data_IF_870326623451
#
_entry.id   IF_870326623451
#
_cell.length_a   1.000
_cell.length_b   1.000
_cell.length_c   1.000
_cell.angle_alpha   90.00
_cell.angle_beta   90.00
_cell.angle_gamma   90.00
#
_symmetry.space_group_name_H-M   'P 1'
#
loop_
_entity.id
_entity.type
_entity.pdbx_description
1 polymer ?
#
# COMPACT_ATOMS: atom_id res chain seq x y z
N UNK A 1 8.05 27.14 15.95
CA UNK A 1 6.81 26.98 14.95
C UNK A 1 5.87 25.85 15.67
N UNK A 2 4.13 26.21 15.84
CA UNK A 2 3.69 25.44 16.34
C UNK A 2 2.91 24.55 15.24
N UNK A 3 2.80 23.20 15.68
CA UNK A 3 2.38 22.44 14.86
C UNK A 3 0.57 22.02 14.96
N UNK A 4 -0.31 22.17 14.00
CA UNK A 4 -1.53 21.60 14.56
C UNK A 4 -2.01 19.80 13.63
N UNK A 5 -2.50 19.25 14.20
CA UNK A 5 -2.77 18.52 13.72
C UNK A 5 -4.55 18.16 13.97
N UNK A 6 -5.21 18.26 11.91
CA UNK A 6 -7.10 17.63 12.21
C UNK A 6 -7.24 16.68 11.22
N UNK A 7 -8.20 16.26 10.95
CA UNK A 7 -8.59 15.29 10.28
C UNK A 7 -8.61 16.19 8.51
N UNK A 8 -8.08 15.02 7.69
CA UNK A 8 -8.39 16.12 5.85
C UNK A 8 -9.58 16.38 5.97
N UNK A 9 -9.89 17.25 4.91
CA UNK A 9 -10.62 17.95 4.76
C UNK A 9 -10.83 17.45 3.13
N UNK A 10 -11.89 17.82 2.59
CA UNK A 10 -11.63 17.90 0.74
C UNK A 10 -11.24 18.73 -0.23
N UNK A 11 -11.07 20.43 0.63
CA UNK A 11 -10.14 21.12 -0.30
C UNK A 11 -8.82 20.93 0.46
N UNK A 12 -7.55 20.23 1.28
CA UNK A 12 -6.92 19.68 1.92
C UNK A 12 -6.38 18.77 0.70
N UNK A 13 -7.28 17.65 -0.10
CA UNK A 13 -6.62 16.46 -0.84
C UNK A 13 -5.49 16.92 -2.32
N UNK A 14 -5.28 17.93 -2.05
CA UNK A 14 -4.60 18.27 -3.64
C UNK A 14 -2.91 18.56 -2.79
N UNK A 15 -3.28 18.87 -1.25
CA UNK A 15 -2.13 19.43 -0.48
C UNK A 15 -1.32 18.17 0.51
N UNK A 16 -2.63 16.83 0.84
CA UNK A 16 -2.39 15.75 1.12
C UNK A 16 -1.31 15.03 -0.06
N UNK A 17 -1.89 14.58 -1.41
CA UNK A 17 -1.69 13.80 -1.94
C UNK A 17 -0.24 14.40 -2.35
N UNK A 18 0.10 15.91 -2.91
CA UNK A 18 1.35 16.63 -2.93
C UNK A 18 2.62 16.07 -2.25
N UNK A 19 1.91 16.36 -0.82
CA UNK A 19 3.02 16.01 0.25
C UNK A 19 3.65 14.16 0.07
N UNK A 20 2.42 13.43 -0.26
CA UNK A 20 2.80 12.53 -0.18
C UNK A 20 3.75 12.06 -1.32
N UNK A 21 3.36 12.79 -2.29
CA UNK A 21 3.99 12.84 -3.89
C UNK A 21 6.17 13.23 -3.70
N UNK A 22 5.89 14.40 -3.54
CA UNK A 22 6.99 14.96 -2.90
C UNK A 22 7.83 14.26 -1.55
N UNK A 23 7.87 13.91 -1.08
CA UNK A 23 8.28 13.10 0.17
C UNK A 23 8.99 11.70 -0.51
N UNK A 24 10.25 12.13 0.01
CA UNK A 24 11.09 10.85 -0.40
C UNK A 24 10.88 9.13 0.20
N UNK A 25 10.13 9.17 1.25
CA UNK A 25 9.02 8.37 1.93
C UNK A 25 8.00 7.79 1.20
N UNK A 26 7.21 8.48 0.98
CA UNK A 26 5.70 8.32 -0.16
C UNK A 26 5.80 7.02 -0.21
N UNK A 27 4.87 6.42 -0.74
CA UNK A 27 4.07 5.04 -1.03
C UNK A 27 2.70 6.00 -1.79
N UNK A 28 2.50 5.10 -3.06
CA UNK A 28 1.03 4.87 -3.25
C UNK A 28 -0.31 4.73 -2.17
N UNK A 29 0.31 4.08 -1.04
CA UNK A 29 -0.76 3.85 -0.04
C UNK A 29 -1.58 4.77 0.70
N UNK A 30 -0.61 5.77 0.86
CA UNK A 30 -0.77 7.39 1.24
C UNK A 30 -1.53 8.04 0.66
N UNK A 31 -2.12 7.98 -0.90
CA UNK A 31 -3.18 8.79 -1.61
C UNK A 31 -4.13 9.06 -1.05
N UNK A 32 -5.10 9.97 -1.09
CA UNK A 32 -6.09 10.36 -0.67
C UNK A 32 -7.50 9.54 -1.17
N UNK A 33 -6.93 8.79 -2.33
CA UNK A 33 -8.00 8.29 -3.05
C UNK A 33 -8.05 6.61 -2.55
N UNK A 34 -7.48 6.07 -1.54
CA UNK A 34 -7.93 5.12 -1.17
C UNK A 34 -8.98 5.23 0.11
N UNK A 35 -9.56 6.71 0.10
CA UNK A 35 -10.41 6.91 1.25
C UNK A 35 -11.53 6.34 0.38
N UNK A 36 -12.06 6.91 -0.72
CA UNK A 36 -12.96 6.22 -1.51
C UNK A 36 -12.94 4.91 -1.90
N UNK A 37 -11.58 4.03 -1.72
CA UNK A 37 -11.57 2.57 -2.19
C UNK A 37 -11.98 1.99 -1.69
N UNK A 38 -12.13 2.14 -0.14
CA UNK A 38 -12.16 1.41 1.08
C UNK A 38 -13.28 1.74 1.63
N UNK A 39 -14.27 2.96 1.43
CA UNK A 39 -15.57 3.02 1.89
C UNK A 39 -16.13 2.22 0.62
N UNK A 40 -16.21 2.88 -0.74
CA UNK A 40 -17.03 1.92 -1.48
C UNK A 40 -16.79 0.62 -1.74
N UNK A 41 -15.55 0.16 -1.00
CA UNK A 41 -15.58 -1.80 -0.92
C UNK A 41 -15.75 -2.14 -0.15
N UNK A 42 -16.03 -1.67 1.30
CA UNK A 42 -16.01 -2.37 2.73
C UNK A 42 -16.74 -1.61 3.46
N UNK A 43 -17.11 -0.13 3.29
CA UNK A 43 -17.95 0.47 4.18
C UNK A 43 -17.68 0.21 5.29
N UNK A 44 -16.38 0.50 5.17
CA UNK A 44 -15.35 1.00 6.27
C UNK A 44 -15.28 2.65 6.93
N UNK A 45 -15.23 3.63 7.84
CA UNK A 45 -15.32 4.63 7.96
C UNK A 45 -13.62 4.76 7.96
N UNK A 46 -13.52 5.96 7.44
CA UNK A 46 -12.33 6.22 7.02
C UNK A 46 -11.51 8.00 8.00
N UNK A 47 -10.55 7.93 8.72
CA UNK A 47 -10.29 8.81 9.30
C UNK A 47 -8.59 9.29 9.25
N UNK A 48 -8.42 10.56 7.91
CA UNK A 48 -7.40 10.74 7.37
C UNK A 48 -6.86 11.94 7.87
N UNK A 49 -5.32 12.20 8.77
CA UNK A 49 -5.36 12.92 9.64
C UNK A 49 -4.30 13.96 9.03
N UNK A 50 -3.89 15.27 9.26
CA UNK A 50 -3.48 16.11 8.54
C UNK A 50 -2.44 17.07 9.50
N UNK A 51 -1.28 17.01 9.37
CA UNK A 51 -0.78 17.90 10.30
C UNK A 51 0.07 19.22 9.66
N UNK A 52 -0.27 20.44 10.31
CA UNK A 52 -0.24 21.54 9.65
C UNK A 52 0.71 22.91 10.28
N UNK A 53 1.33 23.59 9.70
CA UNK A 53 1.67 24.95 10.40
C UNK A 53 0.83 25.94 10.72
N UNK A 54 0.41 26.00 12.09
CA UNK A 54 -0.54 26.63 12.69
C UNK A 54 -0.08 28.23 12.17
N UNK A 55 -1.16 28.93 11.47
CA UNK A 55 -1.17 30.33 11.24
C UNK A 55 -2.09 30.92 12.24
N UNK A 56 -1.01 31.91 12.82
CA UNK A 56 -1.45 32.85 13.96
C UNK A 56 -2.77 33.09 14.77
N UNK A 57 -2.99 31.70 15.33
CA UNK A 57 -3.64 31.76 16.47
C UNK A 57 -5.06 31.48 15.91
N UNK A 58 -5.58 30.41 15.04
CA UNK A 58 -6.93 30.72 14.86
C UNK A 58 -7.23 28.86 15.36
N UNK A 59 -7.79 28.82 16.08
CA UNK A 59 -8.22 27.04 16.20
C UNK A 59 -8.62 26.47 15.12
N UNK A 60 -8.10 25.24 14.66
CA UNK A 60 -8.80 24.48 13.75
C UNK A 60 -10.27 23.43 14.13
N UNK A 61 -11.46 23.69 13.39
CA UNK A 61 -12.48 23.15 13.51
C UNK A 61 -12.44 21.70 12.94
N UNK A 62 -12.55 20.66 13.82
CA UNK A 62 -12.83 19.31 13.49
C UNK A 62 -13.98 19.11 12.49
N UNK A 63 -14.07 18.86 11.15
CA UNK A 63 -14.90 18.25 10.74
C UNK A 63 -14.92 16.47 10.15
N UNK A 64 -15.85 15.86 10.48
CA UNK A 64 -16.61 14.51 9.96
C UNK A 64 -17.14 14.71 8.69
N UNK A 65 -16.66 13.99 8.37
CA UNK A 65 -17.07 13.53 6.67
C UNK A 65 -18.97 13.24 7.23
N UNK A 66 -20.23 13.10 7.21
CA UNK A 66 -20.61 13.19 7.20
C UNK A 66 -21.40 11.92 5.82
N UNK A 67 -22.23 11.25 5.83
CA UNK A 67 -22.54 10.28 4.71
C UNK A 67 -23.08 11.24 3.59
N UNK A 68 -22.86 12.53 3.66
CA UNK A 68 -23.81 13.17 2.62
C UNK A 68 -22.43 14.03 1.60
N UNK A 69 -21.18 14.07 2.39
CA UNK A 69 -20.31 14.80 1.59
C UNK A 69 -19.63 15.90 1.80
N UNK A 70 -20.72 16.97 2.68
CA UNK A 70 -20.45 18.58 2.41
C UNK A 70 -19.62 19.34 3.27
N UNK A 71 -18.47 19.52 3.20
CA UNK A 71 -17.75 20.14 3.97
C UNK A 71 -17.86 21.99 3.94
N UNK A 72 -17.11 22.28 4.65
CA UNK A 72 -16.68 24.10 5.11
C UNK A 72 -15.68 24.30 4.23
N UNK A 73 -15.26 25.38 3.83
CA UNK A 73 -14.71 25.96 2.61
C UNK A 73 -13.53 26.48 3.71
N UNK A 74 -12.70 26.18 3.78
CA UNK A 74 -10.65 27.00 3.86
C UNK A 74 -9.91 26.20 3.24
N UNK A 75 -9.47 26.80 2.33
CA UNK A 75 -8.05 26.17 2.18
C UNK A 75 -7.03 26.03 2.51
N UNK A 76 -6.15 24.77 2.43
CA UNK A 76 -5.08 24.81 3.31
C UNK A 76 -4.00 24.53 2.04
N UNK A 77 -3.15 25.96 2.12
CA UNK A 77 -1.85 26.34 1.41
C UNK A 77 -1.49 25.03 1.17
N UNK A 78 -0.62 24.39 0.12
CA UNK A 78 0.37 23.34 -0.16
C UNK A 78 1.44 23.56 0.34
N UNK A 79 2.05 24.70 0.83
CA UNK A 79 3.34 24.53 1.10
C UNK A 79 3.08 24.45 3.29
N UNK A 80 1.83 24.12 3.83
CA UNK A 80 2.01 24.25 5.32
C UNK A 80 1.99 22.63 5.63
N UNK A 81 1.70 21.66 4.87
CA UNK A 81 1.26 20.87 5.12
C UNK A 81 2.69 19.87 5.60
N UNK A 82 2.60 19.67 7.24
CA UNK A 82 4.11 18.84 8.07
C UNK A 82 4.19 17.56 8.15
N UNK A 83 2.95 16.26 7.76
CA UNK A 83 2.75 15.53 7.42
C UNK A 83 1.32 14.68 7.50
N UNK A 84 1.16 13.94 7.30
CA UNK A 84 0.11 13.11 7.32
C UNK A 84 0.09 11.38 7.44
N UNK A 85 -1.18 10.67 8.30
CA UNK A 85 -1.18 9.63 8.44
C UNK A 85 -3.02 9.43 8.10
N UNK A 86 -3.08 8.06 6.87
CA UNK A 86 -4.67 7.63 6.59
C UNK A 86 -4.99 6.51 7.76
N UNK A 87 -5.85 6.68 8.23
CA UNK A 87 -6.69 6.05 8.95
C UNK A 87 -8.33 4.85 8.93
N UNK A 88 -8.45 3.88 9.47
CA UNK A 88 -9.27 3.41 8.81
C UNK A 88 -9.50 2.32 9.88
N UNK A 89 -11.07 2.66 10.32
CA UNK A 89 -11.83 2.13 11.62
C UNK A 89 -12.27 0.91 11.02
N UNK A 90 -11.76 -0.71 10.96
CA UNK A 90 -12.17 -1.80 10.90
C UNK A 90 -13.31 -2.41 11.87
N UNK A 91 -14.11 -2.71 11.63
CA UNK A 91 -15.51 -2.87 12.61
C UNK A 91 -15.97 -3.86 12.19
N UNK A 92 -15.79 -5.19 13.02
CA UNK A 92 -15.96 -6.75 12.57
C UNK A 92 -16.44 -7.28 13.60
N UNK A 93 -17.60 -7.73 13.66
CA UNK A 93 -18.23 -8.41 14.92
C UNK A 93 -17.62 -9.63 14.98
N UNK A 94 -16.95 -10.69 14.33
CA UNK A 94 -15.96 -11.59 14.52
C UNK A 94 -14.31 -11.18 14.80
N UNK A 95 -14.11 -10.60 14.02
CA UNK A 95 -12.28 -9.71 13.64
C UNK A 95 -12.09 -8.50 14.51
N UNK A 96 -13.52 -8.35 15.62
CA UNK A 96 -12.84 -7.31 16.42
C UNK A 96 -12.96 -5.98 15.62
N UNK A 97 -12.75 -4.98 16.63
CA UNK A 97 -12.84 -3.30 16.02
C UNK A 97 -11.00 -2.89 16.56
N UNK A 98 -10.66 -2.12 15.40
CA UNK A 98 -9.42 -1.59 15.54
C UNK A 98 -9.23 -0.36 14.78
N UNK A 99 -8.22 0.18 14.51
CA UNK A 99 -8.21 1.55 13.97
C UNK A 99 -7.16 0.98 13.14
N UNK A 100 -6.21 1.17 11.59
CA UNK A 100 -5.34 0.78 11.08
C UNK A 100 -5.12 1.72 10.21
N UNK A 101 -3.51 1.99 10.03
CA UNK A 101 -3.27 2.59 8.40
C UNK A 101 -3.24 1.99 7.21
N UNK A 102 -3.84 2.39 6.50
CA UNK A 102 -4.32 1.34 5.31
C UNK A 102 -4.89 -0.03 5.37
N UNK A 103 -5.37 -0.61 5.82
CA UNK A 103 -5.50 -1.86 5.48
C UNK A 103 -5.85 -2.95 4.35
N UNK A 104 -5.20 -3.91 3.91
CA UNK A 104 -5.43 -4.42 2.98
C UNK A 104 -3.61 -4.11 2.58
N UNK A 105 -3.04 -3.05 2.89
CA UNK A 105 -1.67 -2.59 1.61
C UNK A 105 -0.96 -3.47 2.92
N UNK A 106 0.34 -2.90 2.55
CA UNK A 106 1.91 -3.38 2.81
C UNK A 106 2.02 -2.08 3.68
N UNK A 107 1.86 -0.81 3.00
CA UNK A 107 2.47 0.25 4.24
C UNK A 107 1.03 1.09 3.97
N UNK A 108 1.62 2.52 4.41
CA UNK A 108 0.75 3.54 4.28
C UNK A 108 0.82 3.97 5.89
N UNK A 109 1.42 4.50 6.48
CA UNK A 109 1.65 4.51 7.88
C UNK A 109 1.70 6.44 7.90
N UNK A 110 2.33 6.51 8.82
CA UNK A 110 2.84 8.23 9.30
C UNK A 110 3.62 7.96 8.42
N UNK A 111 3.69 9.25 7.38
CA UNK A 111 4.47 10.07 6.78
C UNK A 111 4.60 11.76 7.04
N UNK A 112 6.12 12.53 7.89
CA UNK A 112 5.95 13.34 8.24
C UNK A 112 7.49 13.84 7.97
N UNK A 113 7.49 15.46 7.94
CA UNK A 113 8.70 16.03 8.03
C UNK A 113 9.85 15.74 9.01
N UNK A 114 9.38 15.97 10.18
CA UNK A 114 10.27 15.77 11.25
C UNK A 114 9.32 14.93 12.32
N UNK A 115 10.72 14.07 13.45
CA UNK A 115 9.60 13.31 14.61
C UNK A 115 8.77 13.93 15.42
N UNK A 116 8.45 15.61 15.26
CA UNK A 116 7.73 16.17 15.92
C UNK A 116 6.12 16.17 15.54
N UNK A 117 5.91 16.47 14.16
CA UNK A 117 5.01 16.52 13.38
C UNK A 117 4.41 14.64 13.34
N UNK A 118 5.14 14.02 13.22
CA UNK A 118 5.30 12.76 13.80
C UNK A 118 4.63 12.11 14.97
N UNK A 119 4.71 12.91 15.90
CA UNK A 119 4.53 12.54 16.97
C UNK A 119 2.89 12.98 17.36
N UNK A 120 3.12 14.32 16.58
CA UNK A 120 1.84 14.88 16.76
C UNK A 120 0.31 14.19 15.77
N UNK A 121 1.13 13.34 14.84
CA UNK A 121 -0.16 12.58 14.20
C UNK A 121 -0.13 11.27 14.69
N UNK A 122 0.82 10.22 15.48
CA UNK A 122 0.47 9.12 16.39
C UNK A 122 -0.58 9.52 17.13
N UNK A 123 -0.11 10.53 18.29
CA UNK A 123 -0.79 11.27 19.00
C UNK A 123 -2.48 11.96 18.96
N UNK A 124 -2.46 12.16 17.62
CA UNK A 124 -3.80 12.42 17.33
C UNK A 124 -4.65 10.79 17.15
N UNK A 125 -3.85 9.98 16.44
CA UNK A 125 -4.43 8.96 15.99
C UNK A 125 -4.98 8.38 17.02
N UNK A 126 -4.59 8.08 18.37
CA UNK A 126 -4.32 7.23 19.58
C UNK A 126 -5.83 8.60 20.02
N UNK A 127 -6.03 9.66 19.96
CA UNK A 127 -7.24 10.47 20.64
C UNK A 127 -8.73 10.18 20.04
N UNK A 128 -7.86 9.90 18.71
CA UNK A 128 -9.34 9.02 18.06
C UNK A 128 -9.58 7.44 17.72
N UNK A 129 -8.79 7.06 18.37
CA UNK A 129 -8.62 5.35 18.77
C UNK A 129 -9.97 5.39 20.34
N UNK A 130 -9.14 6.21 21.18
CA UNK A 130 -10.07 6.41 22.13
C UNK A 130 -11.34 6.67 22.24
N UNK A 131 -11.72 8.08 21.32
CA UNK A 131 -12.81 8.26 20.99
C UNK A 131 -13.93 7.18 20.35
N UNK A 132 -13.45 6.34 19.14
CA UNK A 132 -14.22 5.02 19.09
C UNK A 132 -14.21 4.10 19.80
N UNK A 133 -13.41 4.06 21.23
CA UNK A 133 -13.03 3.14 21.87
C UNK A 133 -12.99 1.91 21.46
N UNK A 134 -11.42 1.88 20.40
CA UNK A 134 -10.95 1.19 19.86
C UNK A 134 -9.51 0.39 20.58
N UNK A 135 -9.40 -0.71 21.05
CA UNK A 135 -8.52 -1.29 21.64
C UNK A 135 -7.32 -0.78 21.12
N UNK A 136 -7.15 -0.50 19.48
CA UNK A 136 -5.89 -1.29 19.13
C UNK A 136 -5.39 -0.05 18.09
N UNK A 137 -4.50 0.39 17.78
CA UNK A 137 -4.00 1.80 16.70
C UNK A 137 -2.75 0.58 16.05
N UNK A 138 -3.03 0.13 14.95
CA UNK A 138 -2.04 -0.45 14.33
C UNK A 138 -1.31 0.79 13.05
N UNK A 139 -0.31 0.84 13.06
CA UNK A 139 1.11 1.56 12.24
C UNK A 139 1.34 0.65 11.11
N UNK A 140 1.01 0.66 10.15
CA UNK A 140 2.06 0.17 8.84
C UNK A 140 2.94 0.72 8.43
N UNK A 141 4.24 0.37 8.99
CA UNK A 141 5.43 1.63 8.45
C UNK A 141 6.98 0.56 7.86
N UNK A 142 7.08 0.93 6.99
CA UNK A 142 8.19 0.28 6.39
C UNK A 142 9.75 1.21 7.15
N UNK A 143 9.59 2.14 7.78
CA UNK A 143 10.47 2.81 8.62
C UNK A 143 10.12 2.66 9.69
N UNK A 144 11.12 2.70 10.97
CA UNK A 144 10.91 2.68 12.35
C UNK A 144 10.29 4.29 12.78
N UNK A 145 9.36 5.04 13.80
CA UNK A 145 9.10 6.02 13.71
C UNK A 145 10.27 6.66 14.59
N UNK A 146 10.10 7.93 13.55
CA UNK A 146 11.48 8.79 14.61
C UNK A 146 11.32 8.99 15.93
N UNK A 147 10.21 9.58 16.51
CA UNK A 147 9.14 9.79 17.09
C UNK A 147 9.59 8.43 18.89
N UNK A 148 9.76 7.57 18.38
CA UNK A 148 10.13 6.52 19.25
C UNK A 148 11.49 6.00 19.67
N UNK A 149 12.50 6.39 18.37
CA UNK A 149 13.65 6.15 18.42
C UNK A 149 14.58 6.85 19.98
N UNK A 150 15.03 7.75 20.81
CA UNK A 150 15.00 8.66 21.37
C UNK A 150 15.15 7.79 22.59
N UNK A 151 14.91 7.32 23.28
CA UNK A 151 14.63 6.10 24.43
C UNK A 151 14.34 5.34 24.77
N UNK A 152 13.47 4.11 23.35
CA UNK A 152 12.80 2.88 23.67
C UNK A 152 13.60 1.63 23.22
N UNK A 153 14.50 1.20 22.68
CA UNK A 153 14.92 0.31 22.08
C UNK A 153 16.53 -0.28 22.26
N UNK A 154 16.49 -0.50 23.74
CA UNK A 154 17.71 -1.03 24.65
C UNK A 154 16.61 -1.87 25.07
N UNK A 155 15.77 -3.07 24.55
CA UNK A 155 15.22 -4.38 24.83
C UNK A 155 15.91 -5.12 23.88
N UNK A 156 16.44 -6.50 24.37
CA UNK A 156 16.85 -7.82 23.84
C UNK A 156 15.41 -7.85 22.60
N UNK A 157 16.24 -8.47 21.74
CA UNK A 157 14.75 -8.68 20.70
C UNK A 157 14.18 -10.20 21.60
N UNK A 158 12.77 -10.13 21.55
CA UNK A 158 12.24 -11.34 22.11
C UNK A 158 12.06 -12.45 21.03
N UNK A 159 12.65 -13.90 21.65
CA UNK A 159 12.43 -14.47 20.54
C UNK A 159 11.47 -14.88 19.55
N UNK A 160 10.38 -14.36 19.74
CA UNK A 160 9.02 -13.65 19.09
C UNK A 160 9.02 -12.53 18.22
N UNK A 161 9.76 -11.68 18.31
CA UNK A 161 10.28 -11.19 17.27
C UNK A 161 9.26 -9.67 18.04
N UNK A 162 8.43 -9.51 19.04
CA UNK A 162 8.01 -8.20 19.56
C UNK A 162 8.77 -7.09 20.42
N UNK A 163 8.67 -6.22 20.40
CA UNK A 163 9.70 -5.10 21.19
C UNK A 163 8.84 -4.63 21.54
N UNK A 164 8.56 -4.19 23.20
CA UNK A 164 7.64 -3.08 23.60
C UNK A 164 8.64 -1.24 23.65
N UNK A 165 7.53 -0.51 23.12
CA UNK A 165 8.10 0.42 22.49
C UNK A 165 7.47 1.57 23.26
N UNK A 166 7.98 2.22 24.15
CA UNK A 166 7.14 3.45 24.82
C UNK A 166 5.73 3.22 25.54
N UNK A 167 5.91 3.95 26.58
CA UNK A 167 4.29 4.04 27.22
C UNK A 167 3.62 5.53 27.01
N UNK A 168 2.68 5.43 25.73
CA UNK A 168 1.72 6.43 25.82
C UNK A 168 1.26 6.76 27.24
N UNK A 169 0.26 7.02 27.92
CA UNK A 169 -0.41 6.95 29.05
C UNK A 169 -1.66 6.35 28.68
N UNK A 170 -1.93 5.41 29.11
CA UNK A 170 -3.38 4.49 28.37
C UNK A 170 -2.99 3.27 27.35
N UNK A 171 -1.57 3.54 26.76
CA UNK A 171 -1.74 2.55 25.41
C UNK A 171 -0.05 2.29 26.42
N UNK A 172 -0.28 0.89 25.18
CA UNK A 172 0.87 -0.13 25.15
C UNK A 172 1.76 -0.31 23.74
N UNK A 173 2.56 -0.17 23.60
CA UNK A 173 2.97 0.31 22.21
C UNK A 173 4.00 -1.31 22.01
N UNK A 174 3.38 -1.84 21.00
CA UNK A 174 4.60 -2.87 20.48
C UNK A 174 4.82 -3.09 18.99
N UNK A 175 6.03 -2.82 18.63
CA UNK A 175 6.71 -3.53 17.20
C UNK A 175 6.63 -4.71 16.98
N UNK A 176 5.93 -4.74 16.00
CA UNK A 176 6.04 -6.49 14.95
C UNK A 176 7.21 -6.28 14.59
N UNK A 177 8.32 -6.68 14.32
CA UNK A 177 9.03 -7.36 12.81
C UNK A 177 8.69 -8.26 12.59
N UNK A 178 8.44 -8.59 11.50
CA UNK A 178 7.80 -9.71 11.15
C UNK A 178 9.12 -10.64 10.21
N UNK A 179 9.17 -11.61 10.01
CA UNK A 179 10.06 -12.15 9.19
C UNK A 179 9.92 -12.37 7.93
N UNK A 180 9.13 -10.89 7.27
CA UNK A 180 8.87 -10.43 5.85
C UNK A 180 10.03 -8.97 5.14
N UNK A 181 10.42 -9.77 4.14
CA UNK A 181 11.20 -7.92 3.61
C UNK A 181 10.30 -7.61 2.65
N UNK A 182 10.89 -6.44 2.24
CA UNK A 182 10.88 -5.82 0.64
C UNK A 182 11.18 -6.18 -0.53
N UNK A 183 10.71 -6.49 -0.98
CA UNK A 183 11.32 -6.80 -2.59
C UNK A 183 11.86 -6.10 -3.81
N UNK A 184 12.64 -5.10 -3.90
CA UNK A 184 13.07 -4.24 -4.94
C UNK A 184 13.99 -4.46 -5.96
N UNK A 185 13.49 -4.31 -6.93
CA UNK A 185 14.51 -3.76 -8.03
C UNK A 185 14.39 -2.76 -8.77
N UNK A 186 16.03 -2.38 -9.09
CA UNK A 186 16.26 -1.10 -9.83
C UNK A 186 16.14 -1.76 -11.14
N UNK A 187 15.58 -0.57 -11.92
CA UNK A 187 15.48 -0.94 -14.02
C UNK A 187 16.55 -0.09 -14.21
N UNK A 188 16.79 -0.09 -15.25
CA UNK A 188 17.46 -0.22 -16.22
C UNK A 188 16.65 1.10 -16.99
N UNK A 189 17.37 1.33 -18.21
CA UNK A 189 16.68 2.79 -19.13
C UNK A 189 15.62 1.92 -20.08
N UNK A 190 16.30 0.53 -20.46
CA UNK A 190 15.51 -0.49 -21.10
C UNK A 190 15.29 -1.74 -20.63
N UNK A 191 14.34 -2.51 -21.04
CA UNK A 191 13.98 -3.82 -21.20
C UNK A 191 15.18 -4.96 -21.61
N UNK A 192 15.89 -4.76 -22.50
CA UNK A 192 16.93 -5.48 -23.11
C UNK A 192 18.02 -5.00 -22.45
N UNK A 193 18.44 -4.42 -21.76
CA UNK A 193 19.61 -4.18 -20.86
C UNK A 193 19.04 -4.82 -19.37
N UNK A 194 17.58 -5.13 -18.92
CA UNK A 194 17.07 -5.93 -17.78
C UNK A 194 17.53 -7.19 -17.91
N UNK A 195 16.84 -7.35 -19.31
CA UNK A 195 17.00 -8.99 -19.76
C UNK A 195 18.44 -9.54 -19.96
N UNK A 196 19.47 -8.57 -20.70
CA UNK A 196 20.82 -8.79 -20.06
C UNK A 196 21.53 -9.22 -19.15
N UNK A 197 20.97 -8.43 -18.03
CA UNK A 197 21.30 -8.35 -16.74
C UNK A 197 21.33 -10.05 -16.12
N UNK A 198 20.13 -10.38 -16.16
CA UNK A 198 19.86 -11.69 -15.73
C UNK A 198 20.70 -13.28 -16.16
N UNK A 199 20.75 -14.00 -15.48
CA UNK A 199 21.46 -15.31 -15.52
C UNK A 199 20.80 -15.77 -16.88
N UNK A 200 21.34 -16.69 -17.50
CA UNK A 200 21.35 -17.52 -18.80
C UNK A 200 20.16 -18.48 -18.43
N UNK A 201 19.98 -18.62 -17.12
CA UNK A 201 18.82 -19.62 -16.29
C UNK A 201 17.54 -19.37 -16.67
N UNK A 202 17.58 -18.03 -15.89
CA UNK A 202 16.66 -17.20 -15.69
C UNK A 202 15.94 -16.57 -17.19
N UNK A 203 16.95 -15.87 -18.08
CA UNK A 203 16.80 -15.50 -19.46
C UNK A 203 15.98 -17.02 -20.43
N UNK A 204 16.38 -18.04 -20.22
CA UNK A 204 15.48 -19.44 -20.35
C UNK A 204 14.51 -19.82 -19.92
N UNK A 205 13.65 -19.49 -18.77
CA UNK A 205 12.76 -19.39 -18.22
C UNK A 205 11.82 -18.71 -18.33
N UNK A 206 12.16 -17.39 -18.60
CA UNK A 206 11.46 -16.01 -18.87
C UNK A 206 11.00 -16.44 -20.63
N UNK A 207 11.77 -16.78 -21.15
CA UNK A 207 11.21 -17.29 -22.78
C UNK A 207 10.76 -18.63 -23.15
N UNK A 208 10.76 -19.23 -22.13
CA UNK A 208 10.13 -20.85 -22.53
C UNK A 208 8.58 -20.37 -22.51
N UNK A 209 7.52 -19.90 -21.35
CA UNK A 209 5.96 -19.81 -21.68
C UNK A 209 6.14 -18.41 -23.24
N UNK A 210 6.56 -17.60 -23.77
CA UNK A 210 6.37 -17.35 -25.24
C UNK A 210 6.31 -18.06 -26.17
N UNK A 211 7.44 -19.21 -26.03
CA UNK A 211 7.84 -20.28 -26.95
C UNK A 211 6.47 -21.11 -26.71
N UNK A 212 5.81 -21.59 -25.57
CA UNK A 212 5.04 -22.39 -25.34
C UNK A 212 3.71 -21.72 -26.15
N UNK A 213 3.24 -20.11 -26.74
CA UNK A 213 2.32 -19.50 -27.44
C UNK A 213 1.70 -18.84 -26.08
N UNK A 214 2.57 -18.61 -25.03
CA UNK A 214 1.48 -17.94 -23.83
C UNK A 214 1.67 -16.15 -24.54
N UNK A 215 0.41 -15.59 -23.93
CA UNK A 215 0.56 -14.38 -24.71
C UNK A 215 -0.05 -13.32 -23.34
N UNK A 216 0.50 -12.29 -22.89
CA UNK A 216 -0.04 -11.27 -22.11
C UNK A 216 -0.85 -9.88 -22.26
N UNK A 217 -1.89 -9.66 -21.88
CA UNK A 217 -3.13 -8.34 -21.75
C UNK A 217 -2.47 -7.94 -20.78
N UNK A 218 -2.46 -6.35 -21.01
CA UNK A 218 -2.41 -5.42 -19.93
C UNK A 218 -3.68 -4.54 -20.27
N UNK A 219 -4.27 -3.77 -19.31
CA UNK A 219 -5.64 -3.53 -19.20
C UNK A 219 -6.11 -2.85 -17.47
N UNK A 220 -7.21 -2.34 -17.98
CA UNK A 220 -7.90 -2.05 -17.00
C UNK A 220 -9.27 -2.62 -16.46
N UNK A 221 -10.21 -2.06 -16.31
CA UNK A 221 -11.52 -2.58 -15.85
C UNK A 221 -12.46 -4.10 -17.02
N UNK A 222 -11.89 -4.23 -18.33
CA UNK A 222 -11.97 -4.73 -19.23
C UNK A 222 -11.21 -6.08 -19.04
N UNK A 223 -10.37 -5.99 -18.13
CA UNK A 223 -9.95 -7.47 -17.80
C UNK A 223 -10.03 -7.83 -16.26
N UNK A 224 -11.23 -7.52 -15.77
CA UNK A 224 -11.35 -7.36 -14.32
C UNK A 224 -12.19 -8.78 -14.29
N UNK A 225 -12.97 -9.36 -14.52
CA UNK A 225 -13.52 -10.81 -15.30
C UNK A 225 -12.59 -11.82 -15.19
N UNK A 226 -11.12 -12.07 -15.95
CA UNK A 226 -10.29 -12.52 -15.98
C UNK A 226 -9.53 -12.62 -15.23
N UNK A 227 -9.31 -11.43 -14.87
CA UNK A 227 -7.61 -11.39 -13.44
C UNK A 227 -8.36 -11.80 -12.18
N UNK A 228 -10.10 -11.66 -11.92
CA UNK A 228 -10.41 -11.98 -10.38
C UNK A 228 -10.57 -13.63 -10.89
N UNK A 229 -11.01 -14.32 -11.91
CA UNK A 229 -11.06 -15.70 -11.76
C UNK A 229 -9.78 -16.31 -11.58
N UNK A 230 -8.44 -15.73 -12.11
CA UNK A 230 -7.64 -16.43 -11.67
C UNK A 230 -6.97 -16.28 -10.14
N UNK A 231 -7.35 -14.75 -9.53
CA UNK A 231 -6.86 -14.65 -8.42
C UNK A 231 -7.54 -15.57 -7.33
N UNK A 232 -9.01 -15.37 -7.61
CA UNK A 232 -9.61 -15.67 -6.33
C UNK A 232 -9.65 -17.57 -6.49
N UNK A 233 -9.93 -17.81 -7.51
CA UNK A 233 -9.18 -19.66 -7.71
C UNK A 233 -7.92 -19.17 -7.17
N UNK A 234 -6.87 -19.07 -7.14
CA UNK A 234 -5.59 -19.02 -6.42
C UNK A 234 -5.65 -18.93 -4.71
N UNK A 235 -6.20 -17.84 -4.26
CA UNK A 235 -6.17 -17.36 -2.79
C UNK A 235 -6.91 -18.52 -2.48
N UNK A 236 -8.50 -18.93 -3.10
CA UNK A 236 -8.78 -20.65 -2.08
C UNK A 236 -7.94 -21.38 -2.50
N UNK A 237 -7.08 -21.85 -2.97
CA UNK A 237 -6.31 -22.96 -3.36
C UNK A 237 -5.15 -22.88 -2.11
N UNK A 238 -4.90 -21.31 -1.70
CA UNK A 238 -3.72 -21.19 -0.75
C UNK A 238 -4.49 -21.27 0.60
N UNK A 239 -6.04 -21.39 0.60
CA UNK A 239 -6.71 -21.22 1.48
C UNK A 239 -6.45 -20.20 2.57
N UNK A 240 -6.37 -18.89 1.79
CA UNK A 240 -6.13 -17.11 2.28
C UNK A 240 -7.93 -16.27 2.12
N UNK A 241 -8.02 -15.33 2.93
CA UNK A 241 -9.40 -14.39 2.28
C UNK A 241 -8.42 -13.94 0.85
N UNK A 242 -9.71 -13.52 0.13
CA UNK A 242 -9.67 -13.07 -0.60
C UNK A 242 -10.36 -11.83 -1.14
N UNK A 243 -9.49 -11.06 -1.67
CA UNK A 243 -10.31 -9.56 -1.60
C UNK A 243 -11.47 -9.50 -2.21
N UNK A 244 -12.85 -8.81 -1.86
CA UNK A 244 -13.79 -8.76 -2.96
C UNK A 244 -13.40 -8.27 -4.56
N UNK A 245 -14.26 -8.45 -5.34
CA UNK A 245 -13.91 -7.82 -6.84
C UNK A 245 -14.32 -6.75 -7.03
N UNK A 246 -15.57 -6.37 -5.61
CA UNK A 246 -15.45 -4.85 -5.69
C UNK A 246 -13.95 -4.01 -5.40
N UNK A 247 -13.54 -4.27 -4.62
CA UNK A 247 -12.27 -4.02 -4.18
C UNK A 247 -11.56 -3.40 -4.83
N UNK A 248 -10.72 -4.80 -5.96
CA UNK A 248 -10.19 -4.29 -7.21
C UNK A 248 -10.87 -3.78 -8.41
N UNK A 249 -12.02 -3.32 -8.51
CA UNK A 249 -12.41 -1.97 -9.09
C UNK A 249 -12.70 -1.03 -8.67
N UNK A 250 -13.06 -0.69 -7.57
CA UNK A 250 -12.28 0.44 -6.90
C UNK A 250 -10.82 0.83 -6.72
N UNK A 251 -10.05 0.25 -6.92
CA UNK A 251 -8.35 0.43 -7.26
C UNK A 251 -8.19 0.93 -8.40
N UNK A 252 -9.00 -0.08 -9.11
CA UNK A 252 -9.23 0.80 -10.73
C UNK A 252 -9.53 2.17 -11.54
N UNK A 253 -10.72 2.36 -10.78
CA UNK A 253 -11.41 3.71 -10.87
C UNK A 253 -10.83 4.70 -10.28
N UNK A 254 -10.09 4.61 -8.84
CA UNK A 254 -9.90 5.17 -8.44
C UNK A 254 -8.44 5.77 -8.47
N UNK A 255 -7.68 5.09 -9.42
CA UNK A 255 -6.15 4.95 -9.83
C UNK A 255 -6.08 4.58 -11.27
N UNK A 256 -7.23 5.60 -12.38
CA UNK A 256 -7.23 5.24 -13.60
C UNK A 256 -5.85 4.88 -14.25
N UNK A 257 -5.11 6.32 -13.97
CA UNK A 257 -3.46 6.58 -15.06
C UNK A 257 -2.45 5.69 -14.60
N UNK A 258 -2.76 5.15 -13.32
CA UNK A 258 -1.39 4.02 -12.78
C UNK A 258 -2.35 2.93 -11.87
N UNK A 259 -3.31 2.61 -12.16
CA UNK A 259 -3.86 1.40 -12.04
C UNK A 259 -3.51 0.44 -12.72
N UNK A 260 -2.94 -0.90 -12.81
CA UNK A 260 -3.43 -1.78 -14.33
C UNK A 260 -3.00 -3.24 -14.06
N UNK A 261 -3.88 -3.77 -14.51
CA UNK A 261 -3.94 -5.82 -14.37
C UNK A 261 -3.07 -5.87 -15.63
N UNK A 262 -2.72 -7.38 -15.05
CA UNK A 262 -1.72 -8.20 -16.21
C UNK A 262 -2.42 -9.33 -16.10
N UNK A 263 -2.56 -10.05 -17.08
CA UNK A 263 -3.71 -10.98 -17.20
C UNK A 263 -2.59 -12.39 -18.61
N UNK A 264 -2.12 -13.52 -17.87
CA UNK A 264 -1.53 -14.32 -19.22
C UNK A 264 -2.47 -15.11 -19.70
N UNK A 265 -2.60 -15.68 -20.66
CA UNK A 265 -3.13 -16.49 -21.07
C UNK A 265 -2.69 -17.64 -21.84
N UNK A 266 -3.00 -18.87 -22.12
CA UNK A 266 -3.00 -19.98 -22.84
C UNK A 266 -4.13 -20.79 -23.51
N UNK A 267 -3.91 -20.23 -24.53
CA UNK A 267 -5.11 -20.80 -25.49
C UNK A 267 -6.39 -20.70 -25.27
N UNK A 268 -6.52 -19.28 -24.95
CA UNK A 268 -7.31 -17.98 -24.32
C UNK A 268 -7.94 -18.22 -23.09
N UNK A 269 -7.57 -19.13 -22.66
CA UNK A 269 -7.72 -19.59 -20.64
C UNK A 269 -6.73 -18.50 -20.21
N UNK A 270 -7.09 -17.78 -19.08
CA UNK A 270 -6.17 -17.34 -17.89
C UNK A 270 -5.83 -18.03 -17.14
N UNK A 271 -4.41 -17.72 -16.84
CA UNK A 271 -3.29 -18.92 -16.14
C UNK A 271 -2.72 -17.99 -14.92
N UNK A 272 -2.70 -16.51 -15.03
CA UNK A 272 -1.88 -15.85 -14.09
C UNK A 272 -2.36 -14.30 -14.42
N UNK A 273 -2.23 -13.59 -13.07
CA UNK A 273 -2.48 -12.71 -12.80
C UNK A 273 -1.87 -11.62 -11.87
N UNK A 274 -1.83 -10.07 -12.31
CA UNK A 274 -1.43 -9.08 -11.39
C UNK A 274 -2.21 -7.60 -11.21
N UNK A 275 -2.27 -7.44 -10.30
CA UNK A 275 -2.87 -6.05 -9.83
C UNK A 275 -1.49 -5.14 -10.19
N UNK A 276 -0.75 -3.82 -10.30
CA UNK A 276 0.23 -3.24 -10.33
C UNK A 276 -0.93 -1.73 -10.20
N UNK A 277 0.49 -0.86 -9.15
CA UNK A 277 -0.11 0.39 -8.96
C UNK A 277 1.70 1.46 -9.42
N UNK A 278 1.26 2.38 -10.22
CA UNK A 278 2.46 3.24 -10.16
C UNK A 278 2.40 4.56 -9.25
N UNK A 279 3.85 4.46 -9.31
CA UNK A 279 4.14 6.13 -8.20
C UNK A 279 5.51 6.34 -8.07
N UNK A 280 5.46 7.76 -8.55
CA UNK A 280 6.92 8.62 -8.06
C UNK A 280 8.15 7.61 -9.15
N UNK A 281 7.94 7.04 -10.15
CA UNK A 281 8.92 6.31 -10.97
C UNK A 281 9.04 4.79 -10.27
N UNK A 282 8.19 4.23 -9.84
CA UNK A 282 8.46 2.70 -9.26
C UNK A 282 6.81 1.97 -9.69
N UNK A 283 6.59 1.15 -10.12
CA UNK A 283 5.65 -0.07 -10.38
C UNK A 283 5.71 -0.92 -9.45
N UNK A 284 4.66 -0.98 -8.62
CA UNK A 284 4.45 -2.30 -7.43
C UNK A 284 3.69 -2.59 -7.57
N UNK A 285 3.81 -4.41 -7.10
CA UNK A 285 2.57 -5.10 -6.99
C UNK A 285 2.04 -6.02 -5.91
N UNK A 286 1.29 -5.43 -5.94
CA UNK A 286 0.41 -5.46 -4.28
C UNK A 286 0.03 -7.28 -4.54
N UNK A 287 -0.56 -7.46 -5.56
CA UNK A 287 -1.43 -8.77 -5.58
C UNK A 287 -0.88 -9.86 -6.74
N UNK A 288 -0.14 -10.44 -7.00
CA UNK A 288 0.14 -11.48 -7.78
C UNK A 288 -0.48 -12.81 -7.79
N UNK A 289 -1.14 -14.02 -8.79
CA UNK A 289 -2.01 -15.00 -8.62
C UNK A 289 -1.46 -16.15 -9.73
N UNK A 290 -0.52 -17.14 -9.81
CA UNK A 290 -0.86 -18.31 -11.22
C UNK A 290 -1.49 -19.34 -10.90
N UNK A 291 -2.17 -20.21 -11.34
CA UNK A 291 -2.99 -21.41 -11.06
C UNK A 291 -1.99 -22.53 -11.24
N UNK A 292 -1.85 -23.80 -10.20
CA UNK A 292 -1.12 -24.45 -10.15
C UNK A 292 -1.07 -25.43 -11.06
N UNK A 293 -2.24 -25.59 -11.37
CA UNK A 293 -2.66 -26.62 -12.84
C UNK A 293 -1.87 -26.57 -13.83
N UNK A 294 -1.62 -25.02 -14.38
CA UNK A 294 -0.96 -24.25 -15.21
C UNK A 294 0.63 -24.01 -15.31
N UNK A 295 1.29 -24.65 -14.55
CA UNK A 295 2.53 -24.59 -13.44
C UNK A 295 3.56 -25.04 -14.73
N UNK A 296 3.23 -26.24 -15.76
CA UNK A 296 3.77 -26.58 -16.62
C UNK A 296 4.31 -25.63 -17.64
N UNK A 297 3.79 -24.27 -17.63
CA UNK A 297 4.08 -23.63 -19.18
C UNK A 297 4.32 -22.45 -18.17
N UNK A 298 4.94 -22.07 -16.92
CA UNK A 298 5.38 -21.29 -16.57
C UNK A 298 4.54 -19.99 -16.63
N UNK A 299 3.70 -20.04 -15.98
CA UNK A 299 2.51 -17.90 -16.61
C UNK A 299 3.23 -17.44 -15.53
N UNK A 300 3.92 -18.05 -14.46
CA UNK A 300 4.17 -16.50 -13.56
C UNK A 300 5.76 -15.93 -13.98
N UNK A 301 6.47 -16.70 -14.98
CA UNK A 301 7.42 -16.43 -15.45
C UNK A 301 7.36 -14.77 -16.68
N UNK A 302 6.39 -15.23 -16.97
CA UNK A 302 5.90 -14.03 -18.29
C UNK A 302 4.97 -13.12 -17.61
N UNK A 303 4.40 -13.20 -16.40
CA UNK A 303 3.56 -12.27 -15.78
C UNK A 303 4.72 -11.36 -15.47
N UNK A 304 5.49 -12.32 -14.43
CA UNK A 304 6.92 -10.98 -14.01
C UNK A 304 7.73 -10.36 -14.86
N UNK A 305 7.70 -10.78 -15.67
CA UNK A 305 8.87 -10.51 -16.81
C UNK A 305 8.03 -9.17 -17.48
N UNK A 306 6.55 -9.58 -18.26
CA UNK A 306 5.58 -8.21 -18.52
C UNK A 306 5.47 -6.92 -17.71
N UNK A 307 4.96 -7.57 -16.83
CA UNK A 307 5.43 -6.33 -15.27
C UNK A 307 7.03 -5.59 -15.46
N UNK A 308 7.93 -6.18 -15.31
CA UNK A 308 9.37 -5.22 -15.60
C UNK A 308 9.27 -4.52 -16.83
N UNK A 309 9.25 -5.62 -17.70
CA UNK A 309 9.20 -4.72 -19.40
C UNK A 309 8.17 -3.30 -19.70
N UNK A 310 6.90 -3.58 -19.27
CA UNK A 310 5.93 -2.56 -18.95
C UNK A 310 6.66 -1.41 -18.14
N UNK A 311 7.36 -1.72 -16.79
CA UNK A 311 7.85 -0.28 -15.98
C UNK A 311 8.94 0.40 -16.86
N UNK A 312 9.91 -0.53 -17.28
CA UNK A 312 10.81 0.07 -18.09
C UNK A 312 10.46 0.82 -19.03
N UNK A 313 9.42 0.72 -19.66
CA UNK A 313 8.34 1.10 -20.89
C UNK A 313 8.50 2.63 -20.39
N UNK A 314 7.33 2.61 -18.97
CA UNK A 314 7.12 3.55 -18.41
C UNK A 314 7.86 4.58 -17.85
N UNK A 315 9.43 3.77 -17.67
CA UNK A 315 10.17 5.13 -17.35
C UNK A 315 10.24 5.01 -16.20
N UNK A 316 9.64 3.86 -15.32
CA UNK A 316 9.88 3.41 -13.96
C UNK A 316 11.04 3.25 -13.91
N UNK A 317 11.61 3.63 -12.36
CA UNK A 317 13.22 3.10 -12.15
C UNK A 317 13.19 2.20 -10.81
N UNK A 318 12.70 2.02 -10.57
CA UNK A 318 11.93 0.73 -9.47
C UNK A 318 11.05 -0.13 -9.41
N UNK A 319 11.07 -1.77 -9.39
CA UNK A 319 10.00 -2.33 -9.63
C UNK A 319 10.02 -2.84 -8.45
N UNK A 320 8.74 -3.29 -7.36
CA UNK A 320 8.54 -3.49 -6.18
C UNK A 320 7.83 -4.39 -6.16
N UNK A 321 8.12 -5.89 -6.10
CA UNK A 321 7.96 -7.26 -5.73
C UNK A 321 7.02 -7.53 -4.85
N UNK A 322 6.35 -6.76 -3.62
CA UNK A 322 5.86 -6.61 -2.22
C UNK A 322 6.65 -6.81 -1.62
N UNK A 323 6.06 -7.71 -0.28
CA UNK A 323 6.87 -8.42 0.93
C UNK A 323 7.18 -9.51 0.56
N UNK A 324 8.16 -10.26 1.02
CA UNK A 324 8.04 -11.69 1.03
C UNK A 324 8.76 -12.41 2.75
N UNK A 325 8.50 -13.43 2.81
CA UNK A 325 8.94 -13.85 3.83
C UNK A 325 10.55 -14.54 3.43
N UNK A 326 11.77 -14.45 4.41
CA UNK A 326 12.92 -14.26 3.96
C UNK A 326 12.87 -16.13 3.94
N UNK A 327 13.90 -16.54 2.72
CA UNK A 327 14.03 -17.56 2.69
C UNK A 327 12.89 -18.74 1.78
N UNK A 328 12.01 -18.23 1.89
CA UNK A 328 10.69 -18.70 1.31
C UNK A 328 10.50 -17.66 -0.33
N UNK A 329 9.39 -18.89 -1.41
CA UNK A 329 9.24 -18.62 -2.69
C UNK A 329 9.95 -17.85 -3.51
N UNK A 330 9.56 -16.07 -3.39
CA UNK A 330 9.57 -15.27 -3.73
C UNK A 330 10.95 -14.35 -3.55
N UNK A 331 11.29 -14.57 -2.37
CA UNK A 331 12.14 -14.07 -1.61
C UNK A 331 13.86 -14.71 -2.54
N UNK A 332 13.74 -16.09 -3.01
CA UNK A 332 14.76 -16.90 -3.83
C UNK A 332 14.57 -16.55 -5.33
N UNK A 333 13.39 -16.22 -5.50
CA UNK A 333 13.29 -15.72 -7.04
C UNK A 333 13.78 -14.11 -7.59
#
# INVERSE_FOLDING_TARGET
MQVETSLMQENCRLGWDKFATDHGNGCVYQLSSWTEVIARSYSHDTDYLIATIARGGTSVKLARFDEAGKAGSESVDDDTVLGILPLVHIRHWLLGNSLVSMPFCDAGGVLATDGHAERMLVEHGLRVADSLHVPVLELRQYQPLACMDDRGFSGEASPYGQREVLAVPGWRVSATAGNKVRMLIGLPETSDELMQSFKAKLRSQIRKPIKDGLTVKVGGVDLLDDFYDVFAANMRDLGSPVHSKQFILQILLGFPETANLFVVYGKSAPMACSLTLGFNGMLSNPWASSLRRYGQFAPNMLLYWSMLEYACRQGDRRFDFGRSTVDEGTYRF
#
